data_IF_936057664455
#
_entry.id   IF_936057664455
#
_cell.length_a   1.000
_cell.length_b   1.000
_cell.length_c   1.000
_cell.angle_alpha   90.00
_cell.angle_beta   90.00
_cell.angle_gamma   90.00
#
_symmetry.space_group_name_H-M   'P 1'
#
loop_
_entity.id
_entity.type
_entity.pdbx_description
1 polymer ?
#
# COMPACT_ATOMS: atom_id res chain seq x y z
N UNK A 1 -0.53 34.41 -28.85
CA UNK A 1 -1.57 34.23 -27.81
C UNK A 1 -1.10 33.90 -26.22
N UNK A 2 -1.35 34.96 -24.94
CA UNK A 2 -0.29 34.58 -23.67
C UNK A 2 -1.16 32.90 -23.31
N UNK A 3 -0.07 32.12 -22.87
CA UNK A 3 -0.72 30.81 -22.66
C UNK A 3 -0.93 31.30 -21.12
N UNK A 4 -2.02 30.73 -20.73
CA UNK A 4 -2.80 31.22 -19.70
C UNK A 4 -1.81 29.95 -18.63
N UNK A 5 -1.29 30.32 -17.45
CA UNK A 5 -0.47 29.35 -16.46
C UNK A 5 -0.70 29.48 -15.30
N UNK A 6 -0.89 28.35 -14.39
CA UNK A 6 -1.39 28.47 -12.86
C UNK A 6 -0.66 27.30 -12.06
N UNK A 7 -0.74 27.38 -11.35
CA UNK A 7 0.09 26.79 -10.16
C UNK A 7 -0.77 25.62 -9.00
N UNK A 8 -0.56 24.48 -8.85
CA UNK A 8 -1.27 23.50 -8.77
C UNK A 8 -1.67 24.12 -7.38
N UNK A 9 -3.30 23.79 -6.72
CA UNK A 9 -4.33 24.15 -5.44
C UNK A 9 -3.16 23.43 -4.32
N UNK A 10 -3.15 24.91 -3.09
CA UNK A 10 -2.47 24.52 -2.19
C UNK A 10 -2.93 23.62 -1.01
N UNK A 11 -4.26 22.36 -1.51
CA UNK A 11 -4.41 21.42 -0.64
C UNK A 11 -3.98 20.34 -1.56
N UNK A 12 -3.07 20.39 -2.84
CA UNK A 12 -2.72 18.91 -3.69
C UNK A 12 -0.98 19.14 -2.54
N UNK A 13 -0.69 17.58 -2.25
CA UNK A 13 0.58 18.12 -1.51
C UNK A 13 1.99 18.30 -2.14
N UNK A 14 2.14 17.04 -3.30
CA UNK A 14 3.42 17.70 -4.32
C UNK A 14 2.78 18.70 -5.20
N UNK A 15 3.66 19.93 -5.46
CA UNK A 15 3.74 20.80 -6.34
C UNK A 15 4.52 21.00 -7.25
N UNK A 16 5.57 20.26 -7.07
CA UNK A 16 6.83 21.10 -8.06
C UNK A 16 6.13 20.74 -9.28
N UNK A 17 6.31 21.72 -10.19
CA UNK A 17 5.66 22.15 -11.71
C UNK A 17 6.74 21.30 -12.30
N UNK A 18 8.07 21.37 -12.33
CA UNK A 18 8.95 20.47 -13.64
C UNK A 18 9.24 19.34 -13.01
N UNK A 19 8.75 18.67 -12.08
CA UNK A 19 8.73 17.07 -12.04
C UNK A 19 7.51 16.92 -12.91
N UNK A 20 6.51 17.67 -12.24
CA UNK A 20 5.06 16.81 -12.88
C UNK A 20 5.01 17.22 -14.27
N UNK A 21 5.70 18.19 -14.75
CA UNK A 21 5.38 18.11 -16.20
C UNK A 21 6.69 16.87 -17.02
N UNK A 22 7.85 17.18 -16.33
CA UNK A 22 8.60 15.56 -16.77
C UNK A 22 8.05 14.39 -16.74
N UNK A 23 7.34 14.14 -15.22
CA UNK A 23 6.54 12.74 -15.06
C UNK A 23 5.82 12.87 -16.12
N UNK A 24 4.25 13.57 -16.43
CA UNK A 24 3.45 13.37 -17.52
C UNK A 24 3.71 13.29 -18.48
N UNK A 25 5.48 13.27 -19.16
CA UNK A 25 6.00 12.92 -20.42
C UNK A 25 6.91 11.67 -20.44
N UNK A 26 6.59 10.95 -19.27
CA UNK A 26 7.61 9.84 -19.46
C UNK A 26 6.20 8.39 -20.18
N UNK A 27 6.32 8.09 -21.29
CA UNK A 27 5.77 7.54 -22.27
C UNK A 27 5.70 6.14 -21.19
N UNK A 28 4.91 5.24 -21.87
CA UNK A 28 4.35 3.59 -21.83
C UNK A 28 5.84 3.01 -21.86
N UNK A 29 6.57 2.71 -22.38
CA UNK A 29 7.53 2.43 -23.33
C UNK A 29 9.04 3.02 -22.81
N UNK A 30 8.74 3.78 -21.65
CA UNK A 30 10.28 4.69 -20.53
C UNK A 30 10.01 3.97 -19.61
N UNK A 31 8.94 3.58 -18.63
CA UNK A 31 8.38 4.05 -17.44
C UNK A 31 9.06 2.86 -16.46
N UNK A 32 9.66 1.46 -17.25
CA UNK A 32 10.64 0.49 -16.60
C UNK A 32 11.89 0.99 -16.53
N UNK A 33 12.26 1.94 -17.28
CA UNK A 33 13.91 2.19 -17.41
C UNK A 33 14.05 3.25 -16.06
N UNK A 34 14.61 2.94 -14.97
CA UNK A 34 15.19 3.28 -14.06
C UNK A 34 16.67 3.28 -13.63
N UNK A 35 17.14 4.31 -13.08
CA UNK A 35 18.88 4.22 -12.48
C UNK A 35 18.86 3.52 -11.74
N UNK A 36 18.29 3.39 -10.71
CA UNK A 36 18.53 2.20 -9.39
C UNK A 36 18.02 0.91 -10.14
N UNK A 37 19.25 0.09 -10.44
CA UNK A 37 19.03 -1.16 -11.11
C UNK A 37 18.05 -2.24 -10.02
N UNK A 38 17.87 -2.04 -8.97
CA UNK A 38 17.61 -2.57 -7.61
C UNK A 38 15.84 -2.64 -7.44
N UNK A 39 15.59 -1.31 -8.12
CA UNK A 39 14.28 -1.07 -8.24
C UNK A 39 13.88 -1.55 -9.64
N UNK A 40 13.02 -3.13 -9.73
CA UNK A 40 12.67 -3.41 -10.78
C UNK A 40 11.26 -3.43 -10.96
N UNK A 41 11.45 -2.03 -11.88
CA UNK A 41 9.93 -2.45 -12.38
C UNK A 41 9.57 -2.74 -13.68
N UNK A 42 8.07 -3.50 -13.71
CA UNK A 42 7.81 -4.39 -14.41
C UNK A 42 5.98 -4.04 -15.15
N UNK A 43 5.83 -3.27 -16.65
CA UNK A 43 4.28 -3.31 -16.70
C UNK A 43 4.06 -4.94 -16.67
N UNK A 44 2.78 -5.19 -16.73
CA UNK A 44 2.20 -6.13 -16.86
C UNK A 44 0.58 -6.28 -16.78
N UNK A 45 -0.24 -7.31 -17.60
CA UNK A 45 -1.28 -6.92 -17.40
C UNK A 45 -2.68 -7.05 -16.85
N UNK A 46 -3.45 -5.83 -16.73
CA UNK A 46 -4.14 -5.63 -15.73
C UNK A 46 -4.59 -6.73 -14.94
N UNK A 47 -5.15 -7.80 -15.66
CA UNK A 47 -5.79 -9.37 -15.17
C UNK A 47 -4.16 -10.41 -14.06
N UNK A 48 -2.74 -10.34 -14.70
CA UNK A 48 -1.88 -10.77 -13.98
C UNK A 48 -1.42 -10.02 -12.52
N UNK A 49 -1.86 -8.69 -12.51
CA UNK A 49 -1.80 -8.28 -11.24
C UNK A 49 -1.61 -9.00 -9.84
N UNK A 50 -2.64 -9.45 -9.83
CA UNK A 50 -3.99 -10.47 -8.63
C UNK A 50 -2.72 -11.60 -8.66
N UNK A 51 -2.61 -12.38 -9.60
CA UNK A 51 -1.79 -13.83 -9.65
C UNK A 51 -0.72 -13.46 -9.20
N UNK A 52 0.20 -12.41 -9.82
CA UNK A 52 1.66 -12.63 -9.55
C UNK A 52 1.78 -12.25 -7.70
N UNK A 53 0.90 -11.05 -7.52
CA UNK A 53 0.31 -10.99 -5.85
C UNK A 53 0.53 -12.29 -5.21
N UNK A 54 -0.24 -12.77 -5.43
CA UNK A 54 -1.30 -14.22 -4.75
C UNK A 54 0.05 -15.06 -4.57
N UNK A 55 0.50 -15.48 -5.96
CA UNK A 55 1.84 -16.67 -5.94
C UNK A 55 3.33 -16.15 -5.44
N UNK A 56 3.53 -14.96 -5.41
CA UNK A 56 4.93 -14.66 -5.05
C UNK A 56 4.23 -15.06 -2.83
N UNK A 57 2.85 -14.30 -2.67
CA UNK A 57 2.92 -14.35 -0.90
C UNK A 57 3.01 -15.90 -0.49
N UNK A 58 2.05 -16.94 -1.82
CA UNK A 58 1.97 -18.17 -1.36
C UNK A 58 3.35 -18.78 -1.65
N UNK A 59 4.26 -18.64 -2.34
CA UNK A 59 5.56 -18.97 -2.35
C UNK A 59 6.62 -18.43 -1.17
N UNK A 60 6.47 -17.87 -1.13
CA UNK A 60 7.40 -16.88 0.46
C UNK A 60 6.57 -18.19 1.54
N UNK A 61 5.52 -18.28 2.07
CA UNK A 61 4.85 -18.71 2.86
C UNK A 61 4.84 -20.60 2.39
N UNK A 62 5.02 -20.89 1.82
CA UNK A 62 5.56 -22.91 1.14
C UNK A 62 7.12 -22.93 1.61
N UNK A 63 7.71 -21.83 1.22
CA UNK A 63 8.95 -22.20 0.72
C UNK A 63 9.68 -21.91 3.13
N UNK A 64 8.96 -21.44 3.52
CA UNK A 64 9.05 -20.89 4.94
C UNK A 64 8.93 -22.49 5.97
N UNK A 65 7.91 -22.66 5.37
CA UNK A 65 7.06 -23.88 5.72
C UNK A 65 8.09 -25.46 5.62
N UNK A 66 8.31 -25.12 3.99
CA UNK A 66 8.91 -26.59 3.54
C UNK A 66 10.76 -26.57 4.25
N UNK A 67 11.28 -25.31 4.83
CA UNK A 67 12.58 -25.19 5.07
C UNK A 67 12.11 -24.87 6.99
N UNK A 68 11.25 -25.31 7.22
CA UNK A 68 10.99 -25.11 9.03
C UNK A 68 11.22 -23.39 9.45
N UNK A 69 11.28 -23.07 8.98
CA UNK A 69 11.63 -21.46 9.38
C UNK A 69 10.44 -20.65 9.41
N UNK A 70 10.57 -19.35 10.25
CA UNK A 70 9.79 -18.34 10.36
C UNK A 70 9.43 -17.63 9.15
N UNK A 71 8.24 -16.97 8.60
CA UNK A 71 8.25 -15.99 7.48
C UNK A 71 7.23 -14.62 8.41
N UNK A 72 7.43 -13.88 8.48
CA UNK A 72 6.99 -12.33 8.87
C UNK A 72 6.34 -11.19 7.45
N UNK A 73 5.09 -11.29 7.46
CA UNK A 73 4.99 -10.64 6.49
C UNK A 73 3.98 -9.33 6.90
N UNK A 74 3.93 -8.10 6.47
CA UNK A 74 3.68 -6.87 6.75
C UNK A 74 2.11 -6.83 5.52
N UNK A 75 0.88 -6.72 5.28
CA UNK A 75 -0.17 -6.93 4.54
C UNK A 75 -0.43 -5.55 4.27
N UNK A 76 -0.77 -5.52 3.17
CA UNK A 76 -1.56 -4.19 2.70
C UNK A 76 -3.05 -4.59 3.26
N UNK A 77 -3.96 -3.50 2.63
CA UNK A 77 -5.24 -3.53 2.76
C UNK A 77 -6.33 -4.64 2.77
N UNK A 78 -6.46 -5.65 3.11
CA UNK A 78 -6.55 -7.10 2.68
C UNK A 78 -8.28 -6.74 2.07
N UNK A 79 -8.31 -7.63 0.77
CA UNK A 79 -9.67 -8.03 0.04
C UNK A 79 -9.39 -9.29 -0.82
N UNK A 80 -10.87 -9.27 -0.67
CA UNK A 80 -11.30 -11.08 -1.47
C UNK A 80 -10.43 -11.96 -1.83
N UNK A 81 -9.38 -11.19 -2.80
CA UNK A 81 -7.92 -11.79 -3.06
C UNK A 81 -7.26 -12.42 -2.37
N UNK A 82 -7.05 -12.57 -1.01
CA UNK A 82 -6.58 -13.10 0.11
C UNK A 82 -6.91 -15.03 0.45
N UNK A 83 -8.36 -15.15 0.04
CA UNK A 83 -9.04 -16.08 -0.32
C UNK A 83 -8.38 -16.95 -1.17
N UNK A 84 -7.66 -16.35 -2.38
CA UNK A 84 -6.55 -17.66 -3.15
C UNK A 84 -5.46 -17.65 -2.60
N UNK A 85 -4.75 -17.06 -1.68
CA UNK A 85 -3.59 -17.09 -0.95
C UNK A 85 -4.16 -18.51 0.22
N UNK A 86 -5.64 -18.53 0.85
CA UNK A 86 -5.59 -19.44 1.84
C UNK A 86 -5.78 -20.63 1.20
N UNK A 87 -6.48 -20.64 0.28
CA UNK A 87 -7.20 -21.75 -1.28
C UNK A 87 -6.03 -22.22 -1.28
N UNK A 88 -4.95 -22.17 -1.60
CA UNK A 88 -3.36 -22.84 -2.34
C UNK A 88 -3.08 -23.34 -0.73
N UNK A 89 -2.68 -22.44 0.25
CA UNK A 89 -2.53 -23.53 1.45
C UNK A 89 -2.94 -24.48 1.99
N UNK A 90 -4.31 -24.47 2.01
CA UNK A 90 -5.08 -25.83 2.22
C UNK A 90 -4.94 -26.49 1.29
N UNK A 91 -5.19 -26.83 -0.27
CA UNK A 91 -5.04 -27.54 -1.43
C UNK A 91 -3.79 -28.09 -1.20
N UNK A 92 -2.55 -27.23 -0.62
CA UNK A 92 -0.96 -28.17 -1.01
C UNK A 92 -0.81 -28.41 0.96
N UNK A 93 -1.95 -28.50 1.99
CA UNK A 93 -1.59 -28.67 3.20
C UNK A 93 -0.35 -28.35 3.77
N UNK A 94 -0.36 -26.55 3.51
CA UNK A 94 0.79 -25.99 3.76
C UNK A 94 0.67 -25.93 5.41
N UNK A 95 1.56 -25.93 6.14
CA UNK A 95 1.37 -26.08 7.80
C UNK A 95 2.42 -24.15 8.01
N UNK A 96 0.90 -23.61 8.05
CA UNK A 96 1.54 -22.42 8.40
C UNK A 96 1.43 -21.60 10.07
N UNK A 97 1.92 -22.55 10.69
CA UNK A 97 2.22 -22.66 12.22
C UNK A 97 3.45 -21.64 12.68
N UNK A 98 3.92 -21.12 11.21
CA UNK A 98 5.59 -20.57 11.70
C UNK A 98 4.77 -19.21 10.65
N UNK A 99 3.81 -18.85 10.37
CA UNK A 99 3.36 -17.65 9.58
C UNK A 99 2.98 -16.55 10.51
N UNK A 100 3.54 -15.46 10.55
CA UNK A 100 3.26 -14.17 10.86
C UNK A 100 2.51 -12.98 10.00
N UNK A 101 1.59 -13.01 10.27
CA UNK A 101 1.41 -12.05 9.61
C UNK A 101 0.68 -10.22 9.94
N UNK A 102 1.15 -9.04 9.88
CA UNK A 102 0.95 -7.55 10.55
C UNK A 102 0.64 -7.08 9.51
N UNK A 103 -0.99 -6.50 9.66
CA UNK A 103 -1.78 -5.41 9.13
C UNK A 103 -0.52 -4.44 8.83
N UNK A 104 -0.54 -3.46 7.66
CA UNK A 104 -0.05 -2.15 7.88
C UNK A 104 -0.68 -0.97 8.08
N UNK A 105 -2.34 -0.67 8.82
CA UNK A 105 -2.93 0.13 8.90
C UNK A 105 -4.34 -0.15 9.56
N UNK A 106 -5.14 0.14 10.52
CA UNK A 106 -6.12 0.20 10.88
C UNK A 106 -7.33 1.63 11.02
N UNK A 107 -7.73 2.15 10.43
CA UNK A 107 -8.81 3.24 10.93
C UNK A 107 -8.94 3.59 12.48
N UNK A 108 -9.01 4.86 12.91
CA UNK A 108 -8.85 5.56 13.98
C UNK A 108 -9.93 6.59 13.73
N UNK A 109 -10.65 6.89 15.04
CA UNK A 109 -11.96 7.72 14.84
C UNK A 109 -11.12 9.49 15.32
N UNK A 110 -11.57 10.63 15.12
CA UNK A 110 -11.52 11.41 15.67
C UNK A 110 -10.58 11.78 16.31
N UNK A 111 -10.87 11.25 17.74
CA UNK A 111 -9.97 11.36 19.27
C UNK A 111 -8.85 10.23 19.19
N UNK A 112 -8.59 9.38 17.96
CA UNK A 112 -7.63 8.35 17.50
C UNK A 112 -7.97 6.96 18.47
N UNK A 113 -9.07 6.68 18.45
CA UNK A 113 -9.52 5.40 18.84
C UNK A 113 -9.60 4.61 17.57
N UNK A 114 -8.30 3.65 17.61
CA UNK A 114 -8.19 2.49 16.61
C UNK A 114 -9.75 1.62 16.53
N UNK A 115 -9.95 1.55 15.37
CA UNK A 115 -11.20 0.88 15.14
C UNK A 115 -11.03 -0.61 15.63
N UNK A 116 -12.01 -0.87 16.63
CA UNK A 116 -11.79 -2.50 16.98
C UNK A 116 -11.77 -3.49 15.63
N UNK A 117 -11.70 -4.70 15.74
CA UNK A 117 -11.43 -5.47 14.96
C UNK A 117 -12.66 -6.36 14.70
N UNK A 118 -13.79 -6.52 15.29
CA UNK A 118 -15.38 -6.40 15.64
C UNK A 118 -15.70 -5.70 14.20
N UNK A 119 -15.18 -4.62 13.90
CA UNK A 119 -15.65 -3.07 13.01
C UNK A 119 -15.97 -3.63 11.97
N UNK A 120 -16.65 -4.24 10.62
CA UNK A 120 -16.73 -5.04 10.05
C UNK A 120 -16.01 -4.42 8.71
N UNK A 121 -15.97 -3.07 9.22
CA UNK A 121 -15.39 -2.21 7.73
C UNK A 121 -14.15 -2.35 7.88
N UNK A 122 -13.17 -2.63 9.07
CA UNK A 122 -11.43 -2.75 9.57
C UNK A 122 -10.95 -3.45 8.90
N UNK A 123 -9.75 -2.80 8.33
CA UNK A 123 -8.99 -3.90 7.85
C UNK A 123 -8.44 -5.18 8.83
N UNK A 124 -8.04 -4.84 10.00
CA UNK A 124 -7.90 -5.97 10.56
C UNK A 124 -9.16 -7.14 10.56
N UNK A 125 -10.15 -6.61 10.45
CA UNK A 125 -11.45 -7.61 10.28
C UNK A 125 -11.54 -7.94 8.80
N UNK A 126 -10.78 -7.48 7.78
CA UNK A 126 -11.04 -7.93 6.56
C UNK A 126 -9.71 -9.28 6.40
N UNK A 127 -8.58 -8.28 6.99
CA UNK A 127 -7.52 -9.38 7.40
C UNK A 127 -7.88 -11.30 7.41
N UNK A 128 -8.75 -10.86 9.06
CA UNK A 128 -9.28 -12.28 9.54
C UNK A 128 -10.25 -12.93 9.20
N UNK A 129 -11.24 -12.23 8.58
CA UNK A 129 -12.58 -12.71 7.23
C UNK A 129 -11.47 -13.21 5.95
N UNK A 130 -10.97 -12.45 5.45
CA UNK A 130 -10.62 -13.13 4.16
C UNK A 130 -9.23 -13.68 3.90
N UNK A 131 -8.60 -14.35 4.90
CA UNK A 131 -7.36 -14.42 4.96
C UNK A 131 -7.22 -15.84 5.97
N UNK A 132 -7.27 -15.63 7.16
CA UNK A 132 -6.36 -16.28 8.82
C UNK A 132 -8.22 -16.98 9.00
N UNK A 133 -9.67 -17.08 8.39
CA UNK A 133 -10.01 -17.70 8.95
C UNK A 133 -10.47 -18.83 7.62
N UNK A 134 -10.12 -18.69 6.43
CA UNK A 134 -10.04 -19.48 5.19
C UNK A 134 -8.99 -20.05 5.28
N UNK A 135 -8.50 -20.29 5.78
CA UNK A 135 -7.35 -20.96 6.02
C UNK A 135 -7.83 -22.33 7.01
N UNK A 136 -7.41 -23.60 6.73
CA UNK A 136 -8.14 -24.91 7.09
C UNK A 136 -7.80 -25.03 8.86
N UNK A 137 -8.41 -25.65 9.79
CA UNK A 137 -7.76 -25.17 11.42
C UNK A 137 -6.26 -25.66 11.86
N UNK A 138 -6.55 -27.43 11.17
CA UNK A 138 -5.02 -27.80 11.51
C UNK A 138 -4.09 -27.44 10.51
N UNK A 139 -3.72 -26.10 9.85
CA UNK A 139 -2.96 -25.53 9.30
C UNK A 139 -3.21 -24.37 9.81
N UNK A 140 -3.76 -23.84 9.99
CA UNK A 140 -3.51 -22.17 10.44
C UNK A 140 -2.83 -21.91 11.83
N UNK A 141 -2.22 -20.55 11.62
CA UNK A 141 -1.18 -20.05 12.85
C UNK A 141 -2.31 -19.78 13.76
N UNK A 142 -1.30 -19.94 15.03
CA UNK A 142 -2.00 -19.20 16.27
C UNK A 142 -2.36 -17.90 16.04
N UNK A 143 -3.39 -17.32 16.52
CA UNK A 143 -4.08 -16.24 16.23
C UNK A 143 -3.27 -15.07 16.54
N UNK A 144 -2.56 -14.82 17.71
CA UNK A 144 -1.75 -14.06 18.12
C UNK A 144 -0.86 -13.99 17.30
N UNK A 145 -1.07 -14.34 16.05
CA UNK A 145 0.42 -14.38 14.69
C UNK A 145 -0.12 -13.61 13.62
N UNK A 146 -1.54 -13.25 13.75
CA UNK A 146 -2.17 -12.15 12.81
C UNK A 146 -2.96 -11.37 13.86
N UNK A 147 -1.31 -10.29 13.72
CA UNK A 147 -1.80 -9.35 14.41
C UNK A 147 -2.54 -7.97 13.93
N UNK A 148 -3.12 -7.11 14.63
CA UNK A 148 -3.53 -5.63 13.85
C UNK A 148 -3.14 -4.55 15.06
N UNK A 149 -3.13 -3.38 14.16
CA UNK A 149 -3.30 -2.13 15.12
C UNK A 149 -3.99 -2.08 16.07
N UNK A 150 -3.65 -1.66 17.28
CA UNK A 150 -4.57 -1.31 18.46
C UNK A 150 -4.26 0.11 19.01
N UNK A 151 -4.67 0.97 20.00
CA UNK A 151 -4.20 1.72 21.09
C UNK A 151 -3.22 1.28 21.74
N UNK A 152 -2.98 -0.34 22.10
CA UNK A 152 -2.26 -0.56 23.12
C UNK A 152 -1.06 -0.71 22.43
N UNK A 153 -0.90 -1.40 21.41
CA UNK A 153 0.54 -1.92 20.67
C UNK A 153 0.99 -0.47 20.06
N UNK A 154 0.46 0.41 19.75
CA UNK A 154 1.09 1.63 18.51
C UNK A 154 2.30 2.08 19.08
N UNK A 155 2.72 1.79 20.48
CA UNK A 155 4.06 2.41 20.83
C UNK A 155 5.15 1.13 20.44
N UNK A 156 4.59 0.24 20.21
CA UNK A 156 5.43 -1.28 20.14
C UNK A 156 5.48 -1.91 18.99
N UNK A 157 4.63 -1.15 17.86
CA UNK A 157 4.15 -2.23 16.70
C UNK A 157 5.71 -2.12 16.23
N UNK A 158 6.84 -1.73 15.54
CA UNK A 158 7.79 -1.92 15.86
C UNK A 158 8.26 -3.13 15.81
N UNK A 159 8.60 -3.00 17.22
CA UNK A 159 9.21 -4.28 18.45
C UNK A 159 8.49 -5.56 18.33
N UNK A 160 7.36 -5.80 17.95
CA UNK A 160 6.67 -6.87 17.45
C UNK A 160 6.93 -7.54 16.57
N UNK A 161 7.11 -6.49 15.05
CA UNK A 161 7.66 -6.45 14.13
C UNK A 161 9.15 -7.45 14.16
N UNK A 162 10.04 -6.34 14.93
CA UNK A 162 11.04 -7.14 15.10
C UNK A 162 11.55 -7.91 16.08
N UNK A 163 10.91 -8.37 17.05
CA UNK A 163 10.86 -9.61 17.89
C UNK A 163 10.34 -10.75 17.42
N UNK A 164 9.71 -10.82 16.57
CA UNK A 164 9.58 -11.99 16.01
C UNK A 164 10.58 -12.32 14.16
N UNK A 165 11.57 -11.47 14.33
CA UNK A 165 12.77 -11.74 13.32
C UNK A 165 13.02 -10.50 12.24
N UNK A 166 11.54 -9.51 12.07
CA UNK A 166 11.73 -8.31 11.04
C UNK A 166 11.42 -9.18 9.76
N UNK A 167 10.26 -7.96 9.20
CA UNK A 167 9.45 -8.37 7.86
C UNK A 167 10.62 -8.96 7.03
N UNK A 168 9.82 -10.23 6.59
CA UNK A 168 10.49 -11.04 5.44
C UNK A 168 9.93 -10.03 4.21
N UNK A 169 8.89 -9.82 4.11
CA UNK A 169 8.29 -9.03 2.98
C UNK A 169 7.27 -7.77 3.40
N UNK A 170 7.44 -7.06 2.71
CA UNK A 170 6.29 -6.07 2.82
C UNK A 170 5.78 -5.73 1.18
N UNK A 171 3.90 -5.71 1.12
CA UNK A 171 3.19 -5.68 0.14
C UNK A 171 2.81 -3.88 0.26
N UNK A 172 2.96 -3.43 -0.74
CA UNK A 172 2.82 -1.94 -0.65
C UNK A 172 2.21 -1.12 -2.06
N UNK A 173 1.05 -0.35 -2.33
CA UNK A 173 0.90 0.37 -3.80
C UNK A 173 0.74 1.88 -3.34
N UNK A 174 1.06 2.76 -4.00
CA UNK A 174 0.51 4.15 -3.82
C UNK A 174 -0.87 4.85 -3.96
N UNK A 175 -1.65 5.00 -3.07
CA UNK A 175 -2.61 6.20 -3.17
C UNK A 175 -2.57 7.53 -4.38
N UNK A 176 -3.61 8.05 -4.23
CA UNK A 176 -3.70 9.53 -4.58
C UNK A 176 -3.10 10.22 -4.71
N UNK A 177 -2.44 10.64 -3.28
CA UNK A 177 -1.16 11.19 -2.91
C UNK A 177 0.45 10.80 -2.74
N UNK A 178 0.03 9.43 -3.54
CA UNK A 178 1.37 8.69 -3.59
C UNK A 178 1.54 8.27 -2.20
N UNK A 179 0.88 8.19 -1.30
CA UNK A 179 0.76 7.74 0.16
C UNK A 179 1.00 6.24 -0.05
N UNK A 180 1.94 5.70 1.34
CA UNK A 180 1.79 4.10 1.24
C UNK A 180 1.89 4.09 2.83
N UNK A 181 0.47 2.84 2.74
CA UNK A 181 -0.27 2.57 3.78
C UNK A 181 -0.95 4.03 4.18
N UNK A 182 -1.13 4.34 5.03
CA UNK A 182 -1.65 5.78 5.69
C UNK A 182 -0.26 6.31 6.25
N UNK A 183 0.78 6.39 5.26
CA UNK A 183 2.17 7.37 5.65
C UNK A 183 1.68 8.34 4.67
N UNK A 184 0.64 9.49 5.10
CA UNK A 184 -0.04 10.49 4.15
C UNK A 184 0.94 11.77 4.78
N UNK A 185 1.03 12.53 2.87
CA UNK A 185 2.33 13.46 2.92
C UNK A 185 2.03 14.80 3.65
N UNK A 186 0.26 14.76 3.82
CA UNK A 186 0.01 16.16 4.48
C UNK A 186 0.16 16.31 5.68
N UNK A 187 -0.38 14.72 6.67
CA UNK A 187 -0.44 14.65 7.41
C UNK A 187 0.56 15.63 9.03
N UNK A 188 0.23 16.22 9.99
CA UNK A 188 1.18 16.85 10.42
C UNK A 188 1.91 15.69 11.37
N UNK A 189 1.79 14.86 11.42
CA UNK A 189 2.06 13.37 12.50
C UNK A 189 3.28 12.84 11.51
N UNK A 190 3.46 13.01 10.57
CA UNK A 190 4.38 12.78 9.54
C UNK A 190 5.22 14.07 9.41
N UNK A 191 5.38 14.98 9.70
CA UNK A 191 6.37 16.36 9.47
C UNK A 191 7.55 15.82 9.59
N UNK A 192 9.13 16.18 9.25
CA UNK A 192 10.18 15.87 9.24
C UNK A 192 10.91 16.80 8.81
N UNK A 193 11.66 17.22 9.80
CA UNK A 193 12.79 18.65 8.95
C UNK A 193 13.49 18.28 7.83
N UNK A 194 13.78 16.54 7.64
CA UNK A 194 14.55 16.20 6.52
C UNK A 194 14.26 14.70 6.28
N UNK A 195 14.32 14.44 4.77
CA UNK A 195 13.80 12.67 4.37
C UNK A 195 14.77 11.96 5.09
N UNK A 196 15.83 12.20 5.79
CA UNK A 196 16.49 11.24 6.65
C UNK A 196 15.76 10.75 7.87
N UNK A 197 15.47 12.05 8.26
CA UNK A 197 14.49 11.31 10.00
C UNK A 197 13.18 11.02 9.90
N UNK A 198 12.61 11.33 8.36
CA UNK A 198 10.98 10.79 8.01
C UNK A 198 11.35 9.25 7.49
N UNK A 199 12.71 8.94 7.11
CA UNK A 199 12.53 7.46 7.30
C UNK A 199 12.90 6.65 8.14
N UNK A 200 13.29 7.46 9.31
CA UNK A 200 13.24 6.60 11.09
C UNK A 200 11.54 6.63 11.51
N UNK A 201 11.25 7.52 10.69
CA UNK A 201 9.66 7.66 12.06
C UNK A 201 8.66 6.27 11.26
N UNK A 202 8.49 5.48 12.86
CA UNK A 202 7.69 3.93 13.28
C UNK A 202 6.56 4.30 13.30
N UNK A 203 5.67 3.80 13.54
CA UNK A 203 4.43 3.74 13.81
C UNK A 203 3.33 4.50 14.66
N UNK A 204 2.43 5.10 13.74
CA UNK A 204 1.98 6.30 14.64
C UNK A 204 0.33 5.87 14.62
N UNK A 205 -0.49 6.73 14.96
CA UNK A 205 -2.03 7.61 14.56
C UNK A 205 -2.23 9.03 14.19
N UNK A 206 -2.66 9.13 12.90
CA UNK A 206 -2.23 9.85 11.62
C UNK A 206 -3.96 10.79 11.29
N UNK A 207 -4.03 11.88 11.12
CA UNK A 207 -4.62 12.25 10.31
C UNK A 207 -4.83 12.10 9.34
N UNK A 208 -6.31 11.58 8.50
CA UNK A 208 -6.08 11.35 6.92
C UNK A 208 -6.15 12.67 5.84
N UNK A 209 -5.43 12.75 4.84
CA UNK A 209 -5.68 13.07 3.82
C UNK A 209 -7.19 13.58 3.18
N UNK A 210 -7.94 14.57 3.06
CA UNK A 210 -8.68 14.22 2.59
C UNK A 210 -9.04 13.76 0.72
N UNK A 211 -7.86 13.50 0.42
CA UNK A 211 -7.99 12.92 -1.14
C UNK A 211 -7.79 11.33 -0.72
N UNK A 212 -7.18 11.01 0.50
CA UNK A 212 -7.94 9.22 0.99
C UNK A 212 -8.85 9.18 1.03
N UNK A 213 -9.78 10.13 1.78
CA UNK A 213 -11.10 9.89 2.65
C UNK A 213 -11.75 9.69 1.24
N UNK A 214 -11.56 10.65 0.37
CA UNK A 214 -12.18 10.91 -1.66
C UNK A 214 -11.91 9.57 -2.37
N UNK A 215 -10.83 8.80 -1.87
CA UNK A 215 -10.50 7.19 -1.94
C UNK A 215 -11.23 6.21 -1.59
N UNK A 216 -11.10 6.67 -0.34
CA UNK A 216 -11.68 5.48 0.37
C UNK A 216 -13.06 5.58 0.47
N UNK A 217 -14.09 6.36 0.13
CA UNK A 217 -15.03 6.85 0.05
C UNK A 217 -15.38 5.97 -1.18
N UNK A 218 -14.91 5.68 -2.22
CA UNK A 218 -15.41 4.31 -3.46
C UNK A 218 -14.81 3.21 -2.91
N UNK A 219 -14.34 2.68 -2.15
CA UNK A 219 -14.43 1.37 -1.81
C UNK A 219 -16.01 0.33 -1.33
N UNK A 220 -16.55 -0.30 -1.74
CA UNK A 220 -17.22 -1.70 -1.41
C UNK A 220 -17.88 -1.43 0.25
N UNK A 221 -16.76 -1.22 1.20
CA UNK A 221 -17.16 -1.36 2.55
C UNK A 221 -17.57 0.14 3.55
N UNK A 222 -17.05 0.99 2.73
CA UNK A 222 -17.31 2.78 2.36
C UNK A 222 -17.50 3.43 1.68
N UNK A 223 -18.48 4.54 2.13
CA UNK A 223 -18.56 5.91 1.53
C UNK A 223 -20.09 5.47 0.23
N UNK A 224 -19.92 4.00 -0.27
CA UNK A 224 -21.10 3.48 -0.89
C UNK A 224 -21.61 4.13 -1.94
N UNK A 225 -20.97 4.94 -3.24
CA UNK A 225 -21.35 5.93 -3.85
C UNK A 225 -20.45 7.29 -3.44
N UNK A 226 -19.76 7.61 -2.88
CA UNK A 226 -18.90 8.60 -2.42
C UNK A 226 -19.42 9.58 -1.31
N UNK A 227 -20.08 8.78 -0.29
CA UNK A 227 -20.17 9.22 0.77
C UNK A 227 -18.43 9.58 1.93
N UNK A 228 -17.91 10.34 1.40
CA UNK A 228 -16.65 10.98 2.14
C UNK A 228 -17.04 11.06 3.45
N UNK A 229 -17.87 11.54 4.42
CA UNK A 229 -18.45 11.79 5.63
C UNK A 229 -18.63 9.88 6.58
N UNK A 230 -18.61 8.82 5.73
CA UNK A 230 -18.83 7.58 6.31
C UNK A 230 -17.46 7.31 6.41
N UNK A 231 -16.21 7.66 5.84
CA UNK A 231 -14.78 7.25 6.25
C UNK A 231 -13.70 8.05 7.70
N UNK A 232 -13.84 7.40 8.58
CA UNK A 232 -12.73 7.64 9.48
C UNK A 232 -12.23 8.70 9.12
N UNK A 233 -11.66 9.78 10.20
CA UNK A 233 -10.53 10.93 9.90
C UNK A 233 -9.80 10.58 10.55
N UNK A 234 -8.97 9.64 10.83
CA UNK A 234 -7.71 9.14 11.52
C UNK A 234 -7.54 7.71 10.79
N UNK A 235 -6.15 7.49 11.13
CA UNK A 235 -6.00 6.03 11.33
C UNK A 235 -4.76 6.14 11.98
N UNK A 236 -4.34 4.42 12.11
CA UNK A 236 -3.01 3.85 12.88
C UNK A 236 -2.23 3.39 11.28
N UNK A 237 -1.31 3.85 11.06
CA UNK A 237 -0.10 3.10 10.20
C UNK A 237 0.42 2.85 10.84
N UNK A 238 1.61 1.75 10.02
CA UNK A 238 3.13 2.04 9.91
C UNK A 238 3.67 2.82 9.75
N UNK A 239 5.14 3.15 10.17
CA UNK A 239 5.92 4.33 9.32
C UNK A 239 6.87 3.54 8.55
N UNK A 240 7.74 4.61 7.26
CA UNK A 240 8.93 4.36 6.35
C UNK A 240 9.91 3.47 6.86
N UNK A 241 10.40 3.79 7.89
CA UNK A 241 11.05 2.81 8.78
C UNK A 241 10.40 1.27 8.82
N UNK A 242 9.39 0.75 8.91
CA UNK A 242 9.08 -0.79 8.58
C UNK A 242 8.82 -1.10 7.32
N UNK A 243 8.99 -0.46 6.16
CA UNK A 243 8.99 -0.63 4.72
C UNK A 243 10.04 -0.58 4.49
N UNK A 244 11.11 -0.03 4.84
CA UNK A 244 12.76 0.35 4.83
C UNK A 244 13.59 -1.32 5.41
N UNK A 245 13.06 -1.44 6.28
CA UNK A 245 13.73 -2.62 7.14
C UNK A 245 12.98 -3.93 6.72
N UNK A 246 12.23 -4.05 5.85
CA UNK A 246 11.66 -5.19 5.29
C UNK A 246 13.01 -6.31 4.72
N UNK A 247 12.99 -7.10 4.82
CA UNK A 247 13.92 -7.90 3.74
C UNK A 247 13.28 -8.43 2.34
N UNK A 248 12.30 -8.09 1.80
CA UNK A 248 11.57 -7.93 0.50
C UNK A 248 10.19 -6.72 0.39
N UNK A 249 10.47 -6.02 -0.73
CA UNK A 249 9.30 -4.94 -1.27
C UNK A 249 8.59 -5.91 -2.45
N UNK A 250 7.12 -5.54 -2.39
CA UNK A 250 6.92 -5.34 -3.89
C UNK A 250 5.84 -4.28 -3.44
N UNK A 251 5.78 -3.55 -4.57
CA UNK A 251 5.25 -2.58 -4.73
C UNK A 251 4.16 -2.58 -5.70
N UNK A 252 2.93 -2.45 -6.06
CA UNK A 252 1.29 -2.51 -6.64
C UNK A 252 0.94 -1.50 -7.58
N UNK A 253 0.81 -1.47 -8.62
CA UNK A 253 0.11 -0.48 -8.84
C UNK A 253 -0.52 -0.41 -9.98
N UNK A 254 -1.90 -1.19 -9.73
CA UNK A 254 -2.78 -1.35 -10.22
C UNK A 254 -4.57 -0.78 -9.76
N UNK A 255 -4.38 0.38 -9.18
CA UNK A 255 -5.76 0.72 -8.78
C UNK A 255 -6.51 1.38 -9.99
N UNK A 256 -7.61 1.13 -10.36
CA UNK A 256 -8.63 1.76 -11.31
C UNK A 256 -9.75 2.13 -10.73
N UNK A 257 -11.01 3.05 -11.10
CA UNK A 257 -11.89 3.38 -10.91
C UNK A 257 -13.19 1.92 -11.21
N UNK A 258 -13.29 1.48 -10.48
CA UNK A 258 -14.84 0.17 -10.33
C UNK A 258 -14.37 -0.61 -11.75
N UNK A 259 -12.83 -1.32 -11.28
CA UNK A 259 -12.47 -2.41 -12.01
C UNK A 259 -12.11 -1.85 -13.74
N UNK A 260 -12.41 -0.84 -14.14
CA UNK A 260 -12.70 -0.24 -15.17
C UNK A 260 -11.22 0.31 -15.33
N UNK A 261 -10.63 0.64 -17.34
CA UNK A 261 -9.45 1.40 -17.62
C UNK A 261 -9.47 2.53 -17.27
N UNK A 262 -10.29 3.09 -16.61
CA UNK A 262 -10.16 4.04 -16.14
C UNK A 262 -9.09 4.30 -14.21
N UNK A 263 -7.62 5.03 -14.75
CA UNK A 263 -7.29 4.92 -13.48
C UNK A 263 -6.33 6.53 -13.53
N UNK A 264 -6.87 6.66 -12.27
CA UNK A 264 -6.14 8.17 -12.16
C UNK A 264 -4.68 7.96 -11.40
N UNK A 265 -4.39 6.69 -11.42
CA UNK A 265 -2.64 6.01 -10.70
C UNK A 265 -1.85 6.67 -11.93
N UNK A 266 -2.09 6.81 -13.09
CA UNK A 266 -1.12 7.04 -14.18
C UNK A 266 -0.18 7.97 -14.08
N UNK A 267 -0.31 9.03 -13.04
CA UNK A 267 0.21 10.40 -13.20
C UNK A 267 1.32 10.06 -11.48
N UNK A 268 0.75 9.30 -10.36
CA UNK A 268 0.82 8.55 -9.42
C UNK A 268 2.50 8.04 -9.14
N UNK A 269 1.82 6.76 -10.23
CA UNK A 269 2.75 6.09 -10.55
C UNK A 269 4.00 6.76 -10.95
N UNK A 270 3.90 7.33 -12.49
CA UNK A 270 5.37 8.19 -12.68
C UNK A 270 5.81 9.06 -11.40
N UNK A 271 5.35 9.99 -10.96
CA UNK A 271 5.95 10.43 -9.76
C UNK A 271 6.44 9.45 -9.09
N UNK A 272 5.94 8.54 -7.99
CA UNK A 272 6.93 7.90 -6.97
C UNK A 272 7.82 6.65 -7.87
N UNK A 273 7.67 6.38 -8.89
CA UNK A 273 9.16 5.73 -9.89
C UNK A 273 10.23 6.32 -10.65
N UNK A 274 9.42 8.28 -10.58
CA UNK A 274 10.96 9.00 -11.33
C UNK A 274 10.79 10.15 -11.14
N UNK A 275 9.73 10.21 -9.90
CA UNK A 275 9.95 11.91 -9.41
C UNK A 275 11.07 12.48 -8.43
N UNK A 276 10.65 13.33 -7.99
CA UNK A 276 12.16 13.05 -6.78
C UNK A 276 11.54 12.11 -5.45
N UNK A 277 12.70 11.62 -5.11
CA UNK A 277 12.15 11.32 -3.05
C UNK A 277 12.42 12.16 -2.37
N UNK A 278 10.92 11.69 -2.01
CA UNK A 278 10.36 13.28 -0.84
C UNK A 278 9.32 12.11 0.08
N UNK A 279 9.11 12.81 1.27
CA UNK A 279 8.14 12.68 1.90
C UNK A 279 6.51 12.69 1.31
N UNK A 280 6.73 13.95 0.47
CA UNK A 280 5.52 14.52 0.29
C UNK A 280 5.08 13.82 -1.42
N UNK A 281 6.10 12.30 -1.37
CA UNK A 281 5.34 11.20 -2.33
C UNK A 281 6.05 9.68 -1.77
N UNK A 282 5.15 9.80 -0.59
CA UNK A 282 5.92 8.60 0.37
C UNK A 282 6.35 7.27 -0.26
N UNK A 283 5.65 6.79 -1.28
CA UNK A 283 6.13 5.55 -2.13
C UNK A 283 7.45 5.91 -2.72
N UNK A 284 7.59 6.85 -3.00
CA UNK A 284 8.58 7.44 -3.94
C UNK A 284 10.26 6.72 -3.17
N UNK A 285 10.04 6.65 -1.87
CA UNK A 285 11.26 5.79 -1.06
C UNK A 285 11.70 4.34 -1.90
N UNK A 286 10.66 3.64 -2.55
CA UNK A 286 11.27 2.65 -2.98
C UNK A 286 11.90 3.03 -4.23
N UNK A 287 12.50 4.02 -4.90
CA UNK A 287 13.44 4.25 -5.48
C UNK A 287 14.94 4.22 -4.86
N UNK A 288 15.19 4.35 -3.49
CA UNK A 288 16.17 3.98 -3.28
C UNK A 288 16.05 2.29 -2.61
N UNK A 289 15.60 1.48 -2.52
CA UNK A 289 15.61 0.33 -2.28
C UNK A 289 15.95 -1.28 -2.96
N UNK A 290 15.74 -1.79 -2.68
CA UNK A 290 15.58 -3.20 -3.47
C UNK A 290 14.07 -3.57 -3.04
N UNK A 291 13.62 -3.77 -4.55
CA UNK A 291 12.11 -3.46 -4.28
C UNK A 291 11.16 -4.12 -6.15
N UNK A 292 10.43 -5.02 -5.57
CA UNK A 292 10.12 -5.28 -6.98
C UNK A 292 8.96 -4.51 -7.60
N UNK A 293 8.52 -3.81 -8.18
CA UNK A 293 7.57 -2.82 -8.96
C UNK A 293 6.76 -3.56 -10.03
N UNK A 294 5.49 -4.06 -9.95
CA UNK A 294 4.32 -4.07 -10.82
C UNK A 294 3.33 -2.71 -11.28
N UNK A 295 3.30 -2.58 -12.46
CA UNK A 295 3.01 -1.64 -13.31
C UNK A 295 1.46 -2.69 -13.86
N UNK A 296 0.50 -2.22 -13.91
CA UNK A 296 -0.65 -2.49 -14.16
C UNK A 296 -0.59 -1.81 -15.97
N UNK A 297 -0.93 -2.44 -16.93
CA UNK A 297 -0.96 -1.80 -18.25
C UNK A 297 -1.85 -1.10 -18.37
N UNK A 298 -3.34 -0.44 -17.57
CA UNK A 298 -4.12 0.74 -17.32
C UNK A 298 -3.20 1.43 -16.54
N UNK A 299 -2.32 1.52 -15.45
CA UNK A 299 -1.41 2.65 -14.56
C UNK A 299 -0.56 3.01 -15.75
N UNK A 300 -0.20 2.00 -16.60
CA UNK A 300 1.29 2.82 -17.18
C UNK A 300 1.31 2.92 -18.35
N UNK A 301 -0.29 3.24 -19.51
CA UNK A 301 -0.81 4.11 -20.26
C UNK A 301 -0.29 5.53 -20.20
N UNK A 302 -0.07 5.67 -21.64
CA UNK A 302 0.66 7.33 -21.94
C UNK A 302 -0.61 8.29 -21.52
N UNK A 303 -0.11 9.34 -20.93
CA UNK A 303 -0.67 10.44 -20.14
C UNK A 303 -1.17 11.53 -21.13
N UNK A 304 -2.59 11.21 -21.98
CA UNK A 304 -2.90 12.42 -23.45
C UNK A 304 -3.53 12.93 -22.97
N UNK A 305 -4.40 14.04 -23.47
CA UNK A 305 -5.56 14.24 -23.77
C UNK A 305 -6.59 13.73 -25.01
N UNK A 306 -7.97 13.59 -24.61
CA UNK A 306 -8.66 12.76 -24.89
C UNK A 306 -10.12 14.08 -24.69
N UNK A 307 -10.38 14.89 -25.95
CA UNK A 307 -11.15 15.89 -26.10
C UNK A 307 -12.76 15.39 -26.33
N UNK A 308 -12.86 13.90 -26.44
CA UNK A 308 -13.89 13.52 -26.81
C UNK A 308 -14.49 13.24 -25.60
N UNK A 309 -14.21 12.77 -24.15
CA UNK A 309 -14.56 11.95 -23.27
C UNK A 309 -15.16 13.79 -21.86
N UNK A 310 -16.31 13.74 -21.26
CA UNK A 310 -16.69 14.47 -20.46
C UNK A 310 -16.63 13.90 -19.44
N UNK A 311 -17.02 14.53 -18.14
CA UNK A 311 -17.42 13.99 -16.89
C UNK A 311 -18.22 12.83 -16.96
#
# INVERSE_FOLDING_TARGET
MSLFTYSPSHHVPFRDMAALERCRKIRREQIEKHPNPDLKIRVVKDDDIEFIWVTDMFYRIKAAADEGRKVVLILPNPCPVYRHIARLINRFRVNCCHLYAFAMDEYANEDGVVAPETWPQGFVHAMKHYFYAQIDPDLRPPEAQFVGPTNANVRDYDKLIAGVGGADACYTGPGWTGHLAFIEPDAPEFQAASLKEWMQMGPRIVTLSPFTLAQNALHGSFGMSGDIALVPPKAFTIGPAEVIAARYRMDIHSITVHGTQTSWQRLMTRLVVHGPVTPLLPTSIHQLLATDCYISESAARDIEIDWDKGY
#
